data_IF_692112372998
#
_entry.id   IF_692112372998
#
_cell.length_a   1.000
_cell.length_b   1.000
_cell.length_c   1.000
_cell.angle_alpha   90.00
_cell.angle_beta   90.00
_cell.angle_gamma   90.00
#
_symmetry.space_group_name_H-M   'P 1'
#
loop_
_entity.id
_entity.type
_entity.pdbx_description
1 polymer ?
#
# COMPACT_ATOMS: atom_id res chain seq x y z
N UNK A 1 -22.17 35.61 13.50
CA UNK A 1 -20.78 34.51 13.74
C UNK A 1 -20.11 34.41 12.33
N UNK A 2 -19.22 35.06 11.94
CA UNK A 2 -18.63 34.90 11.02
C UNK A 2 -18.06 34.11 10.37
N UNK A 3 -18.37 33.22 8.93
CA UNK A 3 -17.92 32.13 8.36
C UNK A 3 -16.80 31.93 8.37
N UNK A 4 -15.67 31.23 8.43
CA UNK A 4 -14.11 31.41 8.70
C UNK A 4 -14.18 31.08 7.37
N UNK A 5 -13.58 31.89 6.54
CA UNK A 5 -13.33 31.61 4.60
C UNK A 5 -11.96 30.61 4.96
N UNK A 6 -12.20 29.52 4.73
CA UNK A 6 -10.95 28.90 4.51
C UNK A 6 -9.92 29.68 3.61
N UNK A 7 -9.08 29.97 4.22
CA UNK A 7 -8.03 30.37 3.41
C UNK A 7 -7.44 29.12 2.46
N UNK A 8 -7.62 28.98 1.28
CA UNK A 8 -7.23 28.02 0.11
C UNK A 8 -5.57 27.71 0.98
N UNK A 9 -4.80 26.88 1.33
CA UNK A 9 -3.17 27.43 1.01
C UNK A 9 -3.25 27.08 -0.24
N UNK A 10 -1.85 28.06 -0.70
CA UNK A 10 -1.14 28.83 -2.21
C UNK A 10 -0.72 27.72 -2.22
N UNK A 11 -0.67 26.50 -1.48
CA UNK A 11 0.43 25.18 -2.17
C UNK A 11 0.11 24.39 -2.89
N UNK A 12 0.40 23.24 -3.77
CA UNK A 12 -0.12 22.52 -4.76
C UNK A 12 -0.26 21.52 -4.28
N UNK A 13 -1.20 20.76 -4.11
CA UNK A 13 -1.08 19.28 -3.91
C UNK A 13 0.10 18.32 -5.11
N UNK A 14 1.06 18.21 -4.55
CA UNK A 14 1.45 16.80 -5.90
C UNK A 14 1.04 16.23 -6.12
N UNK A 15 0.66 15.47 -7.63
CA UNK A 15 -0.05 14.06 -7.61
C UNK A 15 0.85 13.50 -7.54
N UNK A 16 2.64 13.34 -8.31
CA UNK A 16 3.06 12.23 -8.56
C UNK A 16 4.13 13.24 -7.81
N UNK A 17 5.42 12.71 -7.38
CA UNK A 17 6.45 12.76 -7.05
C UNK A 17 8.03 12.14 -7.34
N UNK A 18 8.73 12.91 -7.90
CA UNK A 18 10.01 12.06 -8.16
C UNK A 18 10.89 10.70 -7.67
N UNK A 19 10.61 11.01 -6.31
CA UNK A 19 10.60 9.60 -5.64
C UNK A 19 9.58 8.21 -5.87
N UNK A 20 8.30 8.63 -5.89
CA UNK A 20 7.75 7.86 -6.36
C UNK A 20 8.36 6.92 -8.31
N UNK A 21 8.58 7.57 -8.95
CA UNK A 21 9.17 7.37 -9.98
C UNK A 21 10.59 6.61 -9.80
N UNK A 22 11.22 6.88 -9.13
CA UNK A 22 12.90 6.12 -8.72
C UNK A 22 12.06 4.96 -8.30
N UNK A 23 11.31 4.73 -7.21
CA UNK A 23 11.34 3.55 -6.24
C UNK A 23 10.09 2.29 -7.13
N UNK A 24 9.40 3.30 -8.02
CA UNK A 24 8.89 2.25 -9.37
C UNK A 24 10.38 1.65 -10.42
N UNK A 25 11.46 2.56 -10.63
CA UNK A 25 12.08 2.39 -11.46
C UNK A 25 12.81 1.27 -10.21
N UNK A 26 13.72 1.27 -9.31
CA UNK A 26 14.12 0.56 -8.65
C UNK A 26 13.55 -0.80 -8.27
N UNK A 27 12.02 -0.87 -7.93
CA UNK A 27 10.93 -1.85 -7.89
C UNK A 27 11.45 -2.90 -9.34
N UNK A 28 10.94 -2.47 -10.80
CA UNK A 28 11.28 -2.85 -12.01
C UNK A 28 12.63 -3.31 -12.49
N UNK A 29 13.57 -2.49 -11.72
CA UNK A 29 15.01 -3.41 -12.20
C UNK A 29 15.26 -4.38 -10.58
N UNK A 30 15.00 -4.21 -9.76
CA UNK A 30 15.22 -5.68 -9.19
C UNK A 30 14.29 -6.91 -9.46
N UNK A 31 13.18 -6.80 -9.94
CA UNK A 31 12.41 -7.76 -10.63
C UNK A 31 12.71 -8.18 -11.79
N UNK A 32 13.52 -7.48 -12.38
CA UNK A 32 14.74 -8.27 -13.24
C UNK A 32 16.31 -8.46 -13.40
N UNK A 33 16.07 -8.88 -11.86
CA UNK A 33 17.53 -9.11 -11.24
C UNK A 33 18.82 -8.17 -11.15
N UNK A 34 18.93 -7.29 -11.67
CA UNK A 34 19.69 -5.85 -11.47
C UNK A 34 19.66 -5.37 -10.17
N UNK A 35 20.22 -5.88 -9.45
CA UNK A 35 20.41 -5.28 -8.17
C UNK A 35 21.13 -4.14 -7.27
N UNK A 36 22.02 -4.08 -8.16
CA UNK A 36 23.08 -2.85 -7.98
C UNK A 36 22.50 -1.74 -8.52
N UNK A 37 21.77 -1.65 -9.71
CA UNK A 37 20.85 -0.51 -10.02
C UNK A 37 19.73 0.04 -9.06
N UNK A 38 19.25 -0.74 -9.13
CA UNK A 38 18.00 -1.01 -8.08
C UNK A 38 18.28 -0.27 -6.65
N UNK A 39 20.00 -0.57 -6.21
CA UNK A 39 20.39 0.11 -4.94
C UNK A 39 20.48 1.32 -5.48
N UNK A 40 21.52 1.83 -6.33
CA UNK A 40 22.27 3.40 -6.85
C UNK A 40 20.52 3.97 -7.26
N UNK A 41 19.58 3.78 -7.82
CA UNK A 41 17.93 4.39 -7.53
C UNK A 41 17.49 4.43 -6.08
N UNK A 42 17.57 3.66 -5.44
CA UNK A 42 16.58 3.76 -3.47
C UNK A 42 18.06 4.55 -2.85
N UNK A 43 19.14 4.51 -3.26
CA UNK A 43 19.75 5.45 -2.16
C UNK A 43 19.82 6.55 -3.14
N UNK A 44 19.54 7.32 -4.09
CA UNK A 44 19.16 8.62 -4.32
C UNK A 44 17.66 9.34 -3.60
N UNK A 45 16.87 8.47 -3.19
CA UNK A 45 15.87 8.43 -2.31
C UNK A 45 16.68 9.01 -0.66
N UNK A 46 17.11 7.77 -0.38
CA UNK A 46 17.66 8.14 1.01
C UNK A 46 19.05 9.08 1.30
N UNK A 47 19.68 9.33 0.25
CA UNK A 47 20.59 10.57 0.42
C UNK A 47 19.80 11.88 0.03
N UNK A 48 18.51 12.04 -0.09
CA UNK A 48 17.86 13.34 -0.33
C UNK A 48 17.42 13.76 1.22
N UNK A 49 16.76 12.36 2.23
CA UNK A 49 16.29 11.99 2.86
C UNK A 49 17.71 12.44 4.40
N UNK A 50 18.39 12.50 3.92
CA UNK A 50 19.35 11.77 5.35
C UNK A 50 19.80 10.82 5.60
N UNK A 51 19.24 9.76 5.07
CA UNK A 51 19.21 8.28 5.50
C UNK A 51 20.27 7.79 5.31
N UNK A 52 20.93 6.76 6.01
CA UNK A 52 21.85 5.55 6.09
C UNK A 52 21.79 5.17 4.18
N UNK A 53 22.85 5.00 3.56
CA UNK A 53 22.43 4.35 2.12
C UNK A 53 22.91 3.02 2.01
N UNK A 54 21.82 2.24 1.30
CA UNK A 54 21.56 0.95 1.24
C UNK A 54 23.50 0.66 0.94
N UNK A 55 23.89 -0.51 1.59
CA UNK A 55 25.55 -0.88 0.82
C UNK A 55 26.66 -0.16 1.55
N UNK A 56 26.31 0.57 2.73
CA UNK A 56 27.25 1.58 3.34
C UNK A 56 27.73 0.73 4.76
N UNK A 57 27.03 -0.16 4.88
CA UNK A 57 28.01 -0.95 6.39
C UNK A 57 27.19 -2.21 6.36
N UNK A 58 27.38 -2.78 7.45
CA UNK A 58 26.87 -4.65 7.44
C UNK A 58 25.31 -4.87 7.55
N UNK A 59 24.57 -3.51 8.62
CA UNK A 59 23.53 -3.25 8.39
C UNK A 59 22.07 -2.81 7.61
N UNK A 60 23.11 -2.52 6.51
CA UNK A 60 22.62 -1.67 5.42
C UNK A 60 22.68 -2.81 4.18
N UNK A 61 23.79 -3.67 4.26
CA UNK A 61 24.01 -4.74 3.17
C UNK A 61 22.88 -5.36 2.56
N UNK A 62 22.62 -5.65 0.89
CA UNK A 62 21.44 -6.26 0.19
C UNK A 62 22.09 -7.41 0.40
N UNK A 63 21.38 -8.42 0.71
CA UNK A 63 21.31 -9.64 0.88
C UNK A 63 20.61 -10.85 -0.56
N UNK A 64 20.54 -9.94 -1.32
CA UNK A 64 20.39 -10.62 -2.85
C UNK A 64 18.50 -9.74 -3.43
N UNK A 65 17.71 -10.59 -4.29
CA UNK A 65 17.01 -9.96 -5.00
C UNK A 65 15.73 -10.08 -3.49
N UNK A 66 15.51 -11.15 -2.84
CA UNK A 66 14.06 -10.62 -2.04
C UNK A 66 14.48 -10.00 -1.28
N UNK A 67 15.84 -9.52 -0.81
CA UNK A 67 16.22 -8.68 0.91
C UNK A 67 15.71 -7.27 0.11
N UNK A 68 16.29 -7.19 -1.29
CA UNK A 68 16.06 -5.75 -1.93
C UNK A 68 14.71 -5.30 -2.33
N UNK A 69 13.72 -6.62 -2.61
CA UNK A 69 12.55 -6.16 -2.52
C UNK A 69 11.79 -5.69 -1.75
N UNK A 70 12.44 -6.52 0.01
CA UNK A 70 11.46 -5.83 0.85
C UNK A 70 11.84 -4.40 1.27
N UNK A 71 13.17 -4.38 1.20
CA UNK A 71 13.82 -2.70 1.57
C UNK A 71 13.47 -1.71 0.64
N UNK A 72 12.71 -1.94 -0.83
CA UNK A 72 12.36 -0.86 -1.61
C UNK A 72 10.56 -0.56 -0.99
N UNK A 73 10.14 -1.66 -0.80
CA UNK A 73 8.77 -1.45 -0.53
C UNK A 73 8.84 -1.05 1.31
N UNK A 74 9.40 -1.20 2.24
CA UNK A 74 10.05 -0.01 3.35
C UNK A 74 10.29 0.85 2.64
N UNK A 75 11.39 1.45 2.11
CA UNK A 75 11.40 2.53 1.58
C UNK A 75 10.53 3.08 1.32
N UNK A 76 9.32 2.64 0.32
CA UNK A 76 8.09 3.19 -0.24
C UNK A 76 7.22 3.96 0.75
N UNK A 77 7.32 2.60 1.81
CA UNK A 77 6.03 2.86 2.95
C UNK A 77 7.11 4.12 3.60
N UNK A 78 7.73 4.15 3.83
CA UNK A 78 8.30 5.56 5.04
C UNK A 78 8.35 6.61 3.76
N UNK A 79 8.59 6.90 2.63
CA UNK A 79 8.98 7.60 1.59
C UNK A 79 7.53 8.62 1.36
N UNK A 80 6.22 7.70 0.95
CA UNK A 80 5.02 7.99 0.50
C UNK A 80 3.74 7.74 1.49
N UNK A 81 4.48 7.46 3.22
CA UNK A 81 3.66 7.48 3.78
C UNK A 81 2.52 8.97 3.97
N UNK A 82 1.09 8.72 3.89
CA UNK A 82 0.16 9.84 3.82
C UNK A 82 -0.21 10.18 2.42
N UNK A 83 0.62 9.85 1.48
CA UNK A 83 0.23 9.93 0.00
C UNK A 83 -0.86 9.04 -0.37
N UNK A 84 -1.76 8.00 0.18
CA UNK A 84 -2.59 7.36 -0.44
C UNK A 84 -1.91 6.11 -1.25
N UNK A 85 -0.60 6.02 -1.50
CA UNK A 85 -0.04 5.36 -2.31
C UNK A 85 0.15 3.83 -1.92
N UNK A 86 0.09 3.91 -0.49
CA UNK A 86 0.24 2.21 0.32
C UNK A 86 -0.57 1.42 0.17
N UNK A 87 -1.79 1.66 0.52
CA UNK A 87 -2.87 0.61 0.02
C UNK A 87 -3.14 0.04 -1.34
N UNK A 88 -2.85 0.96 -2.40
CA UNK A 88 -2.60 -0.03 -3.87
C UNK A 88 -0.98 -0.48 -3.90
N UNK A 89 -0.28 -0.38 -3.31
CA UNK A 89 0.99 -1.26 -2.94
C UNK A 89 0.97 -2.05 -2.60
N UNK A 90 -0.05 -1.98 -1.26
CA UNK A 90 0.27 -3.29 -0.91
C UNK A 90 -1.23 -4.46 -1.10
N UNK A 91 -2.37 -4.20 -1.87
CA UNK A 91 -2.81 -4.63 -2.91
C UNK A 91 -2.15 -5.48 -4.14
N UNK A 92 -1.34 -4.54 -4.99
CA UNK A 92 -0.83 -5.12 -6.16
C UNK A 92 0.26 -6.15 -5.59
N UNK A 93 1.24 -5.91 -4.24
CA UNK A 93 2.09 -6.93 -3.64
C UNK A 93 1.44 -8.49 -3.42
N UNK A 94 -0.28 -8.19 -2.75
CA UNK A 94 -0.45 -8.88 -1.95
C UNK A 94 -0.43 -9.37 -0.59
N UNK A 95 0.04 -7.75 -0.03
CA UNK A 95 0.70 -7.76 1.56
C UNK A 95 -0.53 -7.65 2.15
N UNK A 96 -1.64 -6.61 1.74
CA UNK A 96 -2.26 -6.11 2.03
C UNK A 96 -3.58 -6.91 3.32
N UNK A 97 -3.61 -8.02 3.02
CA UNK A 97 -4.41 -8.95 3.96
C UNK A 97 -3.67 -9.45 4.90
N UNK A 98 -2.41 -9.91 4.88
CA UNK A 98 -0.90 -10.52 5.97
C UNK A 98 -0.84 -8.92 6.82
N UNK A 99 -0.98 -8.34 6.82
CA UNK A 99 -0.28 -6.99 7.28
C UNK A 99 -1.87 -6.35 8.25
N UNK A 100 -2.25 -6.11 7.63
CA UNK A 100 -3.98 -5.56 8.03
C UNK A 100 -4.89 -5.70 8.77
N UNK A 101 -5.39 -7.71 8.44
CA UNK A 101 -5.89 -8.00 9.07
C UNK A 101 -5.99 -9.14 9.88
N UNK A 102 -6.67 -9.55 10.90
CA UNK A 102 -6.64 -10.72 12.28
C UNK A 102 -6.56 -11.68 11.14
N UNK A 103 -5.75 -12.35 10.97
CA UNK A 103 -5.96 -13.63 11.16
C UNK A 103 -5.77 -15.31 11.46
N UNK A 104 -5.82 -16.28 11.47
CA UNK A 104 -6.35 -17.37 12.53
C UNK A 104 -6.18 -18.41 11.81
N UNK A 105 -5.55 -19.03 12.23
CA UNK A 105 -4.72 -20.77 12.00
C UNK A 105 -6.22 -21.99 12.19
N UNK A 106 -6.13 -22.88 11.81
CA UNK A 106 -6.96 -23.78 11.56
C UNK A 106 -7.56 -24.41 12.94
N UNK A 107 -6.95 -24.07 14.11
CA UNK A 107 -7.06 -24.65 15.39
C UNK A 107 -7.86 -23.25 16.16
N UNK A 108 -8.08 -22.04 15.14
CA UNK A 108 -8.64 -20.78 15.88
C UNK A 108 -7.89 -19.90 16.39
N UNK A 109 -6.40 -20.17 16.51
CA UNK A 109 -5.94 -19.52 17.41
C UNK A 109 -4.83 -18.34 16.34
N UNK A 110 -5.77 -16.90 16.80
CA UNK A 110 -4.66 -16.02 16.47
C UNK A 110 -3.18 -15.76 15.71
N UNK A 111 -2.83 -15.96 14.63
CA UNK A 111 -1.34 -16.03 13.92
C UNK A 111 -1.10 -14.05 13.78
N UNK A 112 -1.86 -13.40 13.51
CA UNK A 112 -1.56 -12.35 12.81
C UNK A 112 -2.34 -11.19 13.47
N UNK A 113 -1.98 -10.34 14.29
CA UNK A 113 -3.38 -9.48 15.17
C UNK A 113 -4.39 -8.65 14.84
N UNK A 114 -3.94 -7.83 13.17
CA UNK A 114 -4.54 -7.38 12.62
C UNK A 114 -4.35 -5.75 12.84
N UNK A 115 -5.43 -5.00 12.47
CA UNK A 115 -5.73 -3.79 12.67
C UNK A 115 -7.03 -3.64 13.79
N UNK A 116 -6.75 -2.83 14.31
CA UNK A 116 -7.91 -2.33 15.59
C UNK A 116 -8.14 -1.11 15.41
N UNK A 117 -9.68 -1.26 15.73
CA UNK A 117 -10.33 -0.04 15.51
C UNK A 117 -10.77 0.29 17.28
N UNK A 118 -10.42 0.90 18.35
CA UNK A 118 -10.41 1.55 19.61
C UNK A 118 -11.36 2.28 19.46
N UNK A 119 -13.17 2.25 19.89
CA UNK A 119 -14.14 4.05 20.22
C UNK A 119 -14.49 3.04 21.54
N UNK A 120 -14.11 3.89 22.60
CA UNK A 120 -14.55 3.86 23.70
C UNK A 120 -13.72 2.79 24.55
N UNK A 121 -14.78 2.13 25.10
CA UNK A 121 -14.74 0.64 25.69
C UNK A 121 -13.97 -0.27 24.77
N UNK A 122 -14.85 -0.45 23.51
CA UNK A 122 -15.08 -1.25 22.44
C UNK A 122 -13.59 -1.34 21.55
N UNK A 123 -13.10 -2.59 21.16
CA UNK A 123 -12.32 -2.53 20.48
C UNK A 123 -12.82 -3.50 19.36
N UNK A 124 -12.61 -2.82 17.82
CA UNK A 124 -13.14 -3.52 16.50
C UNK A 124 -11.66 -4.01 15.98
N UNK A 125 -11.80 -5.12 15.93
CA UNK A 125 -10.93 -5.88 14.89
C UNK A 125 -11.51 -6.21 13.57
N UNK A 126 -10.67 -5.93 12.43
CA UNK A 126 -10.66 -5.71 11.19
C UNK A 126 -10.76 -7.17 10.79
N UNK A 127 -11.64 -8.24 10.30
CA UNK A 127 -11.02 -9.51 9.37
C UNK A 127 -11.25 -9.26 8.07
N UNK A 128 -10.40 -10.27 7.59
CA UNK A 128 -10.74 -10.54 6.07
C UNK A 128 -12.00 -11.22 5.60
N UNK A 129 -12.96 -10.21 5.05
CA UNK A 129 -13.96 -11.38 4.68
C UNK A 129 -13.91 -11.68 3.47
N UNK A 130 -12.84 -11.46 2.71
CA UNK A 130 -12.74 -13.02 1.44
C UNK A 130 -12.00 -12.43 0.77
N UNK A 131 -11.59 -12.89 -0.79
CA UNK A 131 -10.81 -12.70 -1.82
C UNK A 131 -10.75 -11.52 -2.50
N UNK A 132 -12.27 -11.37 -2.61
CA UNK A 132 -13.26 -10.17 -3.34
C UNK A 132 -12.25 -9.03 -3.02
N UNK A 133 -12.17 -8.77 -1.67
CA UNK A 133 -11.44 -7.42 -0.93
C UNK A 133 -10.02 -7.01 -2.10
N UNK A 134 -9.58 -8.23 -2.96
CA UNK A 134 -8.26 -7.18 -3.64
C UNK A 134 -8.87 -6.88 -5.23
N UNK A 135 -10.06 -6.66 -5.23
CA UNK A 135 -10.72 -5.79 -6.23
C UNK A 135 -12.02 -5.23 -5.28
N UNK A 136 -11.94 -3.77 -6.04
CA UNK A 136 -13.38 -2.98 -5.58
C UNK A 136 -14.75 -3.71 -6.97
N UNK A 137 -15.26 -3.43 -6.07
CA UNK A 137 -16.77 -3.34 -7.02
C UNK A 137 -17.15 -2.85 -7.56
N UNK A 138 -17.65 -3.17 -8.93
CA UNK A 138 -17.65 -2.63 -9.92
C UNK A 138 -19.07 -1.68 -9.60
N UNK A 139 -19.11 -0.36 -9.70
CA UNK A 139 -20.47 0.28 -9.60
C UNK A 139 -21.50 0.07 -9.84
N UNK A 140 -22.73 -0.50 -9.11
CA UNK A 140 -24.14 -1.02 -9.59
C UNK A 140 -24.44 0.00 -10.84
N UNK A 141 -24.55 1.15 -10.96
CA UNK A 141 -25.37 1.82 -12.07
C UNK A 141 -23.80 1.71 -13.37
N UNK A 142 -23.24 1.42 -13.42
CA UNK A 142 -22.14 0.78 -14.61
C UNK A 142 -22.82 -0.41 -14.95
N UNK A 143 -23.34 -1.40 -13.72
CA UNK A 143 -23.54 -2.83 -14.52
C UNK A 143 -24.79 -2.40 -15.20
N UNK A 144 -25.59 -1.33 -14.39
CA UNK A 144 -27.10 -1.52 -15.29
C UNK A 144 -26.94 -1.01 -16.57
N UNK A 145 -25.86 -0.40 -16.91
CA UNK A 145 -25.77 0.29 -18.54
C UNK A 145 -25.14 -0.43 -19.52
N UNK A 146 -24.04 -1.12 -18.76
CA UNK A 146 -23.73 -2.14 -19.60
C UNK A 146 -24.16 -3.71 -19.48
N UNK A 147 -25.14 -4.61 -19.76
CA UNK A 147 -25.64 -5.30 -19.51
C UNK A 147 -24.03 -6.68 -19.85
N UNK A 148 -23.17 -6.13 -20.82
CA UNK A 148 -22.33 -7.30 -20.50
C UNK A 148 -21.33 -7.13 -20.06
N UNK A 149 -21.29 -6.03 -19.18
CA UNK A 149 -20.70 -6.22 -17.70
C UNK A 149 -20.60 -6.58 -16.80
N UNK A 150 -19.63 -7.90 -16.15
CA UNK A 150 -19.65 -9.01 -15.19
C UNK A 150 -19.07 -8.03 -13.80
N UNK A 151 -19.41 -8.11 -12.95
CA UNK A 151 -19.21 -7.93 -11.44
C UNK A 151 -18.06 -8.85 -11.32
N UNK A 152 -17.03 -7.74 -9.93
CA UNK A 152 -15.68 -8.73 -9.88
C UNK A 152 -16.05 -10.09 -8.90
N UNK A 153 -15.46 -11.04 -9.00
CA UNK A 153 -15.56 -12.17 -8.26
C UNK A 153 -15.79 -12.39 -6.73
N UNK A 154 -17.33 -12.72 -6.45
CA UNK A 154 -17.68 -12.46 -4.68
C UNK A 154 -17.94 -11.02 -4.41
N UNK A 155 -18.00 -10.47 -5.49
CA UNK A 155 -18.83 -9.12 -5.14
C UNK A 155 -20.68 -9.52 -6.09
N UNK A 156 -21.41 -9.58 -4.76
CA UNK A 156 -22.62 -9.49 -5.13
C UNK A 156 -23.55 -7.91 -5.15
N UNK A 157 -24.32 -7.87 -6.20
CA UNK A 157 -25.15 -7.34 -6.61
C UNK A 157 -25.63 -6.35 -5.91
N UNK A 158 -26.90 -7.03 -4.81
CA UNK A 158 -27.52 -6.51 -3.64
C UNK A 158 -26.63 -5.77 -2.75
N UNK A 159 -25.27 -5.84 -2.73
CA UNK A 159 -24.38 -5.68 -1.32
C UNK A 159 -23.63 -4.08 -1.75
N UNK A 160 -24.19 -2.82 -3.27
CA UNK A 160 -23.46 -2.50 -3.62
C UNK A 160 -24.28 -1.00 -2.94
N UNK A 161 -25.61 -1.02 -1.97
CA UNK A 161 -26.28 0.48 -1.87
C UNK A 161 -25.21 0.65 -0.82
N UNK A 162 -24.17 1.60 -0.75
CA UNK A 162 -23.69 2.67 -0.21
C UNK A 162 -24.02 4.08 -0.80
#
# INVERSE_FOLDING_TARGET
>A
VGEGSQKGTGIDMPKIRYADVLLNLAEALNEQGKIDEAVTVVNQVRARAGAQLLNSNVPTTVMGQADMRERIRNERYWELLGEDLIYFDELRWKTWKDKKFATYDDNGKQVVNGLRQVWGQATYHYAWGGDHYWLYPIPYNETQMNPNMEQNPGWKLSLIHI
#
